data_IF_181219466352
#
_entry.id   IF_181219466352
#
_cell.length_a   1.000
_cell.length_b   1.000
_cell.length_c   1.000
_cell.angle_alpha   90.00
_cell.angle_beta   90.00
_cell.angle_gamma   90.00
#
_symmetry.space_group_name_H-M   'P 1'
#
loop_
_entity.id
_entity.type
_entity.pdbx_description
1 polymer ?
#
# COMPACT_ATOMS: atom_id res chain seq x y z
N UNK A 1 8.46 -6.76 -18.81
CA UNK A 1 7.37 -7.15 -19.07
C UNK A 1 6.21 -5.74 -18.40
N UNK A 2 6.29 -5.69 -17.14
CA UNK A 2 5.38 -4.66 -17.09
C UNK A 2 5.63 -3.11 -17.66
N UNK A 3 6.17 -2.74 -17.92
CA UNK A 3 6.41 -1.43 -18.85
C UNK A 3 6.09 -1.46 -19.76
N UNK A 4 6.17 -2.48 -20.83
CA UNK A 4 6.22 -2.84 -22.01
C UNK A 4 4.39 -2.79 -22.38
N UNK A 5 3.90 -3.40 -21.04
CA UNK A 5 2.46 -3.85 -20.73
C UNK A 5 1.88 -2.32 -20.64
N UNK A 6 2.46 -1.29 -19.60
CA UNK A 6 1.97 0.11 -19.26
C UNK A 6 2.19 0.91 -20.81
N UNK A 7 3.11 0.68 -21.38
CA UNK A 7 3.22 1.71 -22.26
C UNK A 7 1.61 1.07 -23.66
N UNK A 8 2.20 0.30 -24.14
CA UNK A 8 0.90 -0.17 -24.69
C UNK A 8 -0.45 0.36 -24.15
N UNK A 9 -0.90 -0.34 -22.82
CA UNK A 9 -2.20 0.39 -22.21
C UNK A 9 -2.49 1.86 -22.52
N UNK A 10 -1.09 2.64 -22.57
CA UNK A 10 -1.27 4.14 -22.67
C UNK A 10 -1.47 4.81 -23.94
N UNK A 11 -1.07 4.03 -24.60
CA UNK A 11 -1.50 4.19 -26.33
C UNK A 11 -2.61 3.87 -26.83
N UNK A 12 -3.07 2.57 -26.01
CA UNK A 12 -4.64 2.57 -26.60
C UNK A 12 -5.87 2.96 -25.40
N UNK A 13 -5.23 4.07 -25.09
CA UNK A 13 -6.21 4.36 -23.39
C UNK A 13 -6.82 3.50 -23.04
N UNK A 14 -6.55 2.24 -22.58
CA UNK A 14 -6.83 1.44 -22.06
C UNK A 14 -6.93 1.68 -20.23
N UNK A 15 -8.21 1.57 -19.69
CA UNK A 15 -7.74 1.88 -18.46
C UNK A 15 -7.36 1.17 -16.91
N UNK A 16 -6.56 1.01 -15.74
CA UNK A 16 -5.42 0.21 -15.41
C UNK A 16 -6.90 -0.70 -15.03
N UNK A 17 -6.83 -2.21 -15.14
CA UNK A 17 -7.40 -2.77 -14.19
C UNK A 17 -7.29 -3.15 -12.97
N UNK A 18 -7.94 -3.03 -11.79
CA UNK A 18 -7.24 -3.16 -10.88
C UNK A 18 -6.77 -4.84 -10.09
N UNK A 19 -7.70 -5.88 -10.53
CA UNK A 19 -7.60 -7.43 -10.81
C UNK A 19 -6.89 -8.43 -11.50
N UNK A 20 -6.27 -7.39 -12.30
CA UNK A 20 -5.80 -8.14 -13.69
C UNK A 20 -4.82 -9.01 -13.19
N UNK A 21 -4.46 -10.69 -13.67
CA UNK A 21 -3.37 -11.42 -13.43
C UNK A 21 -1.98 -10.56 -13.89
N UNK A 22 -0.93 -10.57 -12.60
CA UNK A 22 0.56 -9.72 -13.39
C UNK A 22 0.55 -8.15 -13.12
N UNK A 23 -0.71 -7.96 -13.69
CA UNK A 23 -0.75 -6.59 -14.67
C UNK A 23 -1.58 -5.74 -13.73
N UNK A 24 -2.30 -5.85 -12.70
CA UNK A 24 -3.36 -4.98 -12.31
C UNK A 24 -3.34 -4.06 -10.89
N UNK A 25 -3.08 -3.23 -10.50
CA UNK A 25 -2.45 -2.62 -9.71
C UNK A 25 -2.77 -3.59 -8.18
N UNK A 26 -3.93 -3.99 -8.11
CA UNK A 26 -3.33 -5.03 -6.71
C UNK A 26 -3.18 -6.65 -6.94
N UNK A 27 -2.40 -6.84 -8.02
CA UNK A 27 -1.91 -8.32 -8.28
C UNK A 27 -1.24 -8.86 -7.80
N UNK A 28 -0.08 -7.76 -7.14
CA UNK A 28 0.78 -8.47 -5.67
C UNK A 28 0.85 -7.52 -4.45
N UNK A 29 -0.58 -7.08 -4.32
CA UNK A 29 -0.77 -6.64 -3.27
C UNK A 29 -1.82 -7.30 -1.78
N UNK A 30 -1.42 -6.95 -0.79
CA UNK A 30 -2.11 -7.43 0.63
C UNK A 30 -2.97 -6.58 1.40
N UNK A 31 -4.10 -6.93 1.32
CA UNK A 31 -4.62 -6.39 2.42
C UNK A 31 -4.91 -6.99 4.19
N UNK A 32 -5.24 -8.43 4.20
CA UNK A 32 -5.37 -9.22 5.44
C UNK A 32 -4.17 -9.10 6.44
N UNK A 33 -4.63 -8.66 7.53
CA UNK A 33 -3.06 -8.34 8.18
C UNK A 33 -2.40 -10.14 8.83
N UNK A 34 -3.32 -11.19 8.68
CA UNK A 34 -2.43 -11.97 8.63
C UNK A 34 -1.35 -12.65 7.48
N UNK A 35 -2.02 -12.16 6.28
CA UNK A 35 -1.76 -12.25 5.38
C UNK A 35 -0.33 -11.66 4.66
N UNK A 36 -0.29 -10.11 4.81
CA UNK A 36 0.81 -9.90 5.44
C UNK A 36 1.94 -9.91 6.25
N UNK A 37 1.95 -10.58 7.69
CA UNK A 37 2.37 -11.34 8.46
C UNK A 37 3.25 -12.75 7.45
N UNK A 38 2.50 -13.31 6.45
CA UNK A 38 2.72 -14.17 6.51
C UNK A 38 4.01 -13.94 5.24
N UNK A 39 3.75 -13.22 4.68
CA UNK A 39 4.55 -12.39 3.42
C UNK A 39 5.95 -11.53 3.95
N UNK A 40 5.76 -11.20 5.15
CA UNK A 40 7.02 -10.42 5.96
C UNK A 40 7.65 -11.76 6.41
N UNK A 41 7.24 -12.72 7.06
CA UNK A 41 7.77 -13.96 7.57
C UNK A 41 8.45 -15.06 6.08
N UNK A 42 7.65 -14.97 5.12
CA UNK A 42 8.04 -15.86 3.77
C UNK A 42 7.48 -15.51 2.54
N UNK A 43 7.60 -15.05 1.63
CA UNK A 43 6.88 -14.56 0.66
C UNK A 43 6.24 -15.87 -0.47
N UNK A 44 6.90 -16.45 -0.51
CA UNK A 44 6.73 -17.34 -0.86
C UNK A 44 5.16 -18.14 -0.71
N UNK A 45 4.79 -17.89 0.85
CA UNK A 45 3.61 -18.53 1.55
C UNK A 45 2.29 -17.66 0.68
N UNK A 46 2.28 -17.08 0.09
CA UNK A 46 1.23 -15.77 -0.62
C UNK A 46 1.97 -15.59 -1.85
N UNK A 47 2.77 -15.01 -2.20
CA UNK A 47 3.37 -14.77 -3.53
C UNK A 47 3.71 -16.08 -4.32
N UNK A 48 3.13 -16.74 -5.33
CA UNK A 48 2.62 -17.47 -6.63
C UNK A 48 4.15 -17.72 -7.32
N UNK A 49 4.62 -16.17 -7.93
CA UNK A 49 5.50 -15.31 -8.59
C UNK A 49 6.15 -14.69 -7.80
N UNK A 50 7.33 -14.22 -8.38
CA UNK A 50 7.93 -12.93 -7.18
C UNK A 50 8.00 -11.74 -7.93
N UNK A 51 7.40 -10.30 -7.36
CA UNK A 51 6.72 -9.12 -8.64
C UNK A 51 8.07 -8.79 -9.32
N UNK A 52 9.35 -8.54 -8.83
CA UNK A 52 10.60 -7.94 -9.50
C UNK A 52 10.65 -8.71 -10.78
N UNK A 53 10.42 -10.04 -10.88
CA UNK A 53 10.59 -10.89 -12.50
C UNK A 53 9.86 -10.33 -13.30
N UNK A 54 9.18 -9.24 -12.88
CA UNK A 54 8.05 -8.72 -14.23
C UNK A 54 8.30 -7.47 -14.34
N UNK A 55 9.46 -6.18 -13.28
CA UNK A 55 9.18 -5.39 -13.09
C UNK A 55 7.87 -4.76 -11.86
N UNK A 56 7.91 -5.08 -11.11
CA UNK A 56 6.90 -4.50 -9.97
C UNK A 56 7.13 -4.76 -8.93
N UNK A 57 6.72 -4.37 -7.65
CA UNK A 57 7.03 -4.26 -6.00
C UNK A 57 5.83 -4.96 -5.71
N UNK A 58 5.80 -5.30 -4.15
CA UNK A 58 4.89 -5.96 -3.52
C UNK A 58 4.08 -4.76 -2.81
N UNK A 59 3.20 -4.73 -2.15
CA UNK A 59 2.31 -3.43 -1.67
C UNK A 59 1.72 -4.35 -0.50
N UNK A 60 1.42 -3.13 0.32
CA UNK A 60 0.85 -3.61 1.40
C UNK A 60 -0.35 -2.80 1.19
N UNK A 61 -1.73 -3.29 1.38
CA UNK A 61 -2.90 -2.48 0.79
C UNK A 61 -3.44 -2.33 2.40
N UNK A 62 -4.35 -1.45 2.80
CA UNK A 62 -4.96 -1.02 3.60
C UNK A 62 -6.21 -1.20 3.49
N UNK A 63 -7.32 -1.95 4.11
CA UNK A 63 -8.53 -2.54 4.68
C UNK A 63 -8.84 -2.41 5.87
N UNK A 64 -10.32 -1.95 5.69
CA UNK A 64 -11.23 -2.17 7.56
C UNK A 64 -10.62 -2.98 8.42
N UNK A 65 -10.00 -3.89 7.78
CA UNK A 65 -9.67 -5.66 8.42
C UNK A 65 -8.05 -5.06 8.86
N UNK A 66 -7.24 -3.79 8.50
CA UNK A 66 -5.69 -3.84 8.94
C UNK A 66 -6.07 -2.88 9.84
N UNK A 67 -5.15 -4.04 11.07
CA UNK A 67 -4.76 -3.58 12.36
C UNK A 67 -3.61 -2.17 12.61
N UNK A 68 -3.59 -1.73 14.10
CA UNK A 68 -3.40 -0.62 14.84
C UNK A 68 -1.52 -0.45 14.34
N UNK A 69 -1.00 -1.35 14.03
CA UNK A 69 0.46 -1.92 13.86
C UNK A 69 0.44 -0.94 12.17
N UNK A 70 -0.56 -1.11 11.43
CA UNK A 70 -0.31 -0.61 10.36
C UNK A 70 -0.22 1.04 10.50
N UNK A 71 -1.06 1.39 11.24
CA UNK A 71 -1.22 2.97 11.30
C UNK A 71 -0.08 3.30 12.09
N UNK A 72 0.68 2.90 13.05
CA UNK A 72 1.82 3.09 13.72
C UNK A 72 2.83 2.94 12.78
N UNK A 73 2.66 2.17 12.06
CA UNK A 73 4.04 2.10 10.87
C UNK A 73 4.48 3.36 9.89
N UNK A 74 2.80 3.56 9.48
CA UNK A 74 2.82 5.35 8.83
C UNK A 74 3.19 5.99 9.43
N UNK A 75 2.88 6.11 10.91
CA UNK A 75 3.16 7.24 11.68
C UNK A 75 5.10 7.66 11.92
N UNK A 76 5.17 6.30 12.37
CA UNK A 76 6.62 6.06 12.31
C UNK A 76 7.67 7.05 11.36
N UNK A 77 6.84 6.48 10.19
CA UNK A 77 7.52 6.71 8.99
C UNK A 77 7.39 8.32 8.60
N UNK A 78 6.37 8.51 8.64
CA UNK A 78 6.17 10.13 9.04
C UNK A 78 6.78 11.13 10.09
N UNK A 79 7.59 10.43 10.95
CA UNK A 79 7.94 11.06 12.28
C UNK A 79 7.23 11.76 13.39
N UNK A 80 5.83 11.15 13.26
CA UNK A 80 4.80 12.13 14.13
C UNK A 80 4.49 10.41 15.25
N UNK A 81 5.03 11.12 16.44
CA UNK A 81 4.05 10.56 17.48
C UNK A 81 3.14 11.18 18.16
N UNK A 82 1.97 10.15 18.31
CA UNK A 82 0.74 10.16 18.76
C UNK A 82 0.62 9.55 20.23
N UNK A 83 -0.30 10.11 21.05
CA UNK A 83 -1.14 9.58 22.35
C UNK A 83 -1.98 8.36 22.07
N UNK A 84 -2.53 7.96 23.13
CA UNK A 84 -3.07 6.43 23.04
C UNK A 84 -4.85 6.85 22.42
N UNK A 85 -4.55 8.03 22.41
CA UNK A 85 -6.28 8.45 22.62
C UNK A 85 -6.03 8.88 20.83
N UNK A 86 -5.30 10.33 20.48
CA UNK A 86 -4.81 10.44 19.26
C UNK A 86 -5.27 9.19 18.20
N UNK A 87 -4.46 8.14 18.39
CA UNK A 87 -3.95 7.05 17.60
C UNK A 87 -5.30 6.53 17.51
N UNK A 88 -6.34 6.24 18.65
CA UNK A 88 -7.60 5.15 18.47
C UNK A 88 -8.41 6.11 17.71
N UNK A 89 -8.39 7.14 17.40
CA UNK A 89 -9.16 8.46 16.84
C UNK A 89 -8.83 7.90 15.20
N UNK A 90 -7.62 8.15 14.95
CA UNK A 90 -7.20 8.25 13.72
C UNK A 90 -7.03 6.49 13.19
N UNK A 91 -7.27 5.75 13.81
CA UNK A 91 -7.28 4.41 13.42
C UNK A 91 -9.09 4.22 13.53
N UNK A 92 -10.06 4.92 14.38
CA UNK A 92 -11.40 5.00 13.77
C UNK A 92 -11.72 6.04 12.72
N UNK A 93 -11.20 6.85 12.38
CA UNK A 93 -11.35 7.27 11.32
C UNK A 93 -10.61 6.93 9.79
N UNK A 94 -9.78 5.97 9.68
CA UNK A 94 -9.07 6.01 8.79
C UNK A 94 -8.82 4.71 8.34
N UNK A 95 -9.52 3.63 9.12
CA UNK A 95 -9.30 2.28 9.59
C UNK A 95 -10.76 1.72 9.44
N UNK A 96 -10.71 1.59 11.08
CA UNK A 96 -12.48 0.83 11.29
C UNK A 96 -13.60 1.41 10.47
N UNK A 97 -13.57 2.76 10.27
CA UNK A 97 -15.14 2.88 9.70
C UNK A 97 -15.18 3.68 8.22
N UNK A 98 -14.12 2.70 7.17
CA UNK A 98 -14.06 2.94 6.13
C UNK A 98 -15.18 2.08 5.60
N UNK A 99 -16.08 3.03 4.97
CA UNK A 99 -17.18 2.37 4.12
C UNK A 99 -16.72 2.13 2.63
N UNK A 100 -16.62 1.01 2.63
CA UNK A 100 -16.39 0.18 1.37
C UNK A 100 -15.42 -0.94 1.09
N UNK A 101 -15.85 -1.68 0.11
CA UNK A 101 -14.37 -2.92 0.28
C UNK A 101 -13.47 -2.71 -0.57
N UNK A 102 -13.17 -1.30 -1.00
CA UNK A 102 -12.03 -1.18 -1.47
C UNK A 102 -10.54 -0.70 -0.61
N UNK A 103 -9.61 -1.76 -0.76
CA UNK A 103 -8.41 -0.96 -0.06
C UNK A 103 -7.62 -0.40 -0.65
N UNK A 104 -6.93 0.43 0.24
CA UNK A 104 -6.15 1.77 -0.77
C UNK A 104 -4.37 0.94 -0.24
N UNK A 105 -3.69 1.95 -0.97
CA UNK A 105 -2.55 1.55 -1.34
C UNK A 105 -1.93 2.83 0.30
N UNK A 106 -0.67 1.61 0.64
CA UNK A 106 -0.36 2.58 2.01
C UNK A 106 0.15 3.86 1.83
N UNK A 107 1.37 4.47 0.36
CA UNK A 107 1.48 5.04 0.25
C UNK A 107 0.25 5.97 0.28
N UNK A 108 -0.81 5.76 -0.32
CA UNK A 108 -2.26 6.83 -0.67
C UNK A 108 -2.68 7.43 1.18
N UNK A 109 -2.78 6.26 2.00
CA UNK A 109 -3.47 6.83 3.28
C UNK A 109 -1.82 7.41 3.97
N UNK A 110 -1.17 7.26 3.75
CA UNK A 110 0.28 7.92 4.20
C UNK A 110 0.54 9.51 4.00
N UNK A 111 0.02 9.70 2.25
CA UNK A 111 0.02 10.79 1.70
C UNK A 111 -1.48 11.60 2.50
N UNK A 112 -2.54 10.93 2.83
CA UNK A 112 -3.98 11.65 3.38
C UNK A 112 -3.48 11.74 4.92
N UNK A 113 -2.76 10.99 5.55
CA UNK A 113 -2.52 11.14 6.93
C UNK A 113 -1.19 12.44 7.11
N UNK A 114 -0.28 12.63 6.31
CA UNK A 114 0.43 13.61 6.18
C UNK A 114 -0.11 15.31 6.36
N UNK A 115 -1.12 15.18 5.01
CA UNK A 115 -1.79 16.43 4.81
C UNK A 115 -2.84 16.91 5.91
N UNK A 116 -3.57 15.71 6.97
CA UNK A 116 -4.04 16.23 8.22
C UNK A 116 -3.11 16.21 9.39
N UNK A 117 -1.92 15.77 9.53
CA UNK A 117 -1.14 16.21 10.46
C UNK A 117 0.07 17.40 10.62
N UNK A 118 -0.68 17.88 8.96
CA UNK A 118 0.87 19.05 8.89
C UNK A 118 1.82 18.77 8.37
N UNK A 119 2.26 17.21 8.41
CA UNK A 119 3.77 16.90 8.12
C UNK A 119 4.27 16.91 6.58
N UNK A 120 5.17 17.32 6.04
CA UNK A 120 5.99 16.98 4.77
C UNK A 120 6.10 15.51 4.48
N UNK A 121 5.33 14.88 3.67
CA UNK A 121 5.33 13.59 2.91
C UNK A 121 7.35 13.69 2.38
N UNK A 122 7.63 13.20 2.91
CA UNK A 122 9.54 13.00 2.39
C UNK A 122 9.07 12.06 1.37
N UNK A 123 9.04 12.79 0.10
CA UNK A 123 8.74 11.46 -1.20
C UNK A 123 10.19 10.53 -0.93
N UNK A 124 9.82 9.23 -1.25
CA UNK A 124 10.54 8.24 -0.79
C UNK A 124 11.81 8.64 -2.05
N UNK A 125 13.32 8.58 -0.90
CA UNK A 125 14.18 8.17 -2.11
C UNK A 125 14.12 7.77 -3.30
N UNK A 126 14.09 7.99 -4.33
CA UNK A 126 14.11 7.12 -6.02
C UNK A 126 16.11 6.54 -5.80
N UNK A 127 16.20 5.60 -5.60
CA UNK A 127 17.47 4.89 -5.44
C UNK A 127 17.81 5.21 -7.18
N UNK A 128 18.26 6.07 -7.25
CA UNK A 128 18.85 6.00 -8.74
C UNK A 128 20.41 5.43 -8.25
N UNK A 129 20.22 4.16 -8.77
CA UNK A 129 21.59 3.25 -9.61
C UNK A 129 21.48 3.10 -10.73
N UNK A 130 22.26 4.05 -11.57
CA UNK A 130 23.87 3.81 -11.43
C UNK A 130 24.52 2.70 -12.51
#
# INVERSE_FOLDING_TARGET
>A
MYEAYTALRRTIRLEEPRNKAIFGTYAFGTAAGIHQQGILRNPATYEYVEPARFGRERSILIGRHSGRAVLRHLLDQLGVEVDNERLAELYRVHIAERTGADCEDLAVVKARLARELGTPVLAGAVSSTG
#
